data_IF_329962946497
#
_entry.id   IF_329962946497
#
_cell.length_a   1.000
_cell.length_b   1.000
_cell.length_c   1.000
_cell.angle_alpha   90.00
_cell.angle_beta   90.00
_cell.angle_gamma   90.00
#
_symmetry.space_group_name_H-M   'P 1'
#
loop_
_entity.id
_entity.type
_entity.pdbx_description
1 polymer ?
#
# COMPACT_ATOMS: atom_id res chain seq x y z
N UNK A 1 -26.19 -13.31 -74.32
CA UNK A 1 -27.75 -12.79 -73.44
C UNK A 1 -27.46 -12.02 -72.07
N UNK A 2 -27.31 -10.79 -72.38
CA UNK A 2 -27.19 -9.94 -70.98
C UNK A 2 -28.95 -9.90 -69.93
N UNK A 3 -28.21 -10.33 -69.01
CA UNK A 3 -29.59 -9.70 -67.45
C UNK A 3 -28.38 -8.90 -66.55
N UNK A 4 -29.31 -7.70 -66.98
CA UNK A 4 -29.11 -6.28 -65.84
C UNK A 4 -29.34 -7.15 -64.13
N UNK A 5 -28.33 -6.27 -63.62
CA UNK A 5 -28.55 -6.78 -62.17
C UNK A 5 -29.08 -4.64 -62.19
N UNK A 6 -29.84 -4.51 -61.42
CA UNK A 6 -29.79 -2.90 -60.74
C UNK A 6 -29.09 -3.32 -59.32
N UNK A 7 -28.28 -1.85 -59.51
CA UNK A 7 -27.93 -1.51 -58.07
C UNK A 7 -28.55 -0.90 -57.21
N UNK A 8 -29.02 -0.84 -55.98
CA UNK A 8 -30.30 -0.50 -54.86
C UNK A 8 -29.07 0.48 -54.30
N UNK A 9 -28.78 1.69 -54.57
CA UNK A 9 -28.05 2.34 -53.14
C UNK A 9 -28.68 2.79 -51.98
N UNK A 10 -28.69 1.63 -50.69
CA UNK A 10 -29.37 2.15 -49.46
C UNK A 10 -27.91 3.41 -48.76
N UNK A 11 -28.69 4.27 -48.47
CA UNK A 11 -27.92 5.65 -48.18
C UNK A 11 -28.66 5.04 -46.39
N UNK A 12 -27.36 4.78 -46.15
CA UNK A 12 -27.85 4.56 -44.45
C UNK A 12 -27.27 6.24 -43.92
N UNK A 13 -28.52 6.63 -43.01
CA UNK A 13 -28.69 8.02 -42.31
C UNK A 13 -28.21 7.09 -41.17
N UNK A 14 -26.61 8.07 -40.81
CA UNK A 14 -26.01 7.99 -39.70
C UNK A 14 -26.34 8.72 -38.35
N UNK A 15 -27.75 9.05 -38.05
CA UNK A 15 -27.81 9.61 -36.89
C UNK A 15 -27.14 9.56 -35.71
N UNK A 16 -25.89 10.92 -35.47
CA UNK A 16 -25.03 11.44 -34.32
C UNK A 16 -25.99 11.44 -33.41
N UNK A 17 -26.07 10.70 -32.58
CA UNK A 17 -26.81 10.75 -31.62
C UNK A 17 -25.67 11.30 -30.46
N UNK A 18 -25.77 12.27 -29.91
CA UNK A 18 -24.82 13.05 -29.68
C UNK A 18 -25.18 12.49 -27.82
N UNK A 19 -24.71 11.36 -27.17
CA UNK A 19 -24.91 10.97 -25.77
C UNK A 19 -24.26 11.77 -25.30
N UNK A 20 -24.93 12.95 -24.58
CA UNK A 20 -24.13 13.82 -23.37
C UNK A 20 -23.95 12.78 -22.10
N UNK A 21 -23.04 12.15 -22.13
CA UNK A 21 -22.41 11.62 -20.56
C UNK A 21 -22.18 12.82 -19.93
N UNK A 22 -23.29 12.75 -19.20
CA UNK A 22 -23.64 13.49 -18.05
C UNK A 22 -22.49 12.83 -16.71
N UNK A 23 -21.52 13.30 -16.06
CA UNK A 23 -20.45 13.11 -15.78
C UNK A 23 -21.17 13.45 -14.29
N UNK A 24 -21.40 11.67 -14.48
CA UNK A 24 -22.16 11.35 -12.90
C UNK A 24 -20.14 11.33 -11.94
N UNK A 25 -20.68 12.60 -11.33
CA UNK A 25 -19.87 12.74 -9.78
C UNK A 25 -19.26 11.43 -9.61
N UNK A 26 -18.62 10.93 -9.55
CA UNK A 26 -17.73 9.61 -9.19
C UNK A 26 -17.52 9.96 -7.64
N UNK A 27 -18.77 8.91 -7.43
CA UNK A 27 -19.22 8.95 -5.67
C UNK A 27 -17.98 8.65 -4.89
N UNK A 28 -17.19 9.48 -3.88
CA UNK A 28 -16.64 9.19 -2.94
C UNK A 28 -16.60 8.33 -2.30
N UNK A 29 -15.42 7.05 -2.62
CA UNK A 29 -15.61 5.89 -2.11
C UNK A 29 -14.88 5.17 -0.70
N UNK A 30 -14.00 6.74 -0.48
CA UNK A 30 -12.48 6.61 0.65
C UNK A 30 -13.63 6.17 1.73
N UNK A 31 -12.93 5.98 2.60
CA UNK A 31 -13.47 5.78 4.36
C UNK A 31 -12.81 7.25 5.32
N UNK A 32 -12.14 7.96 4.63
CA UNK A 32 -12.14 9.11 5.45
C UNK A 32 -12.97 10.36 4.25
N UNK A 33 -13.44 11.82 5.06
CA UNK A 33 -13.86 12.93 4.43
C UNK A 33 -12.69 13.15 3.03
N UNK A 34 -13.54 13.56 2.24
CA UNK A 34 -12.87 14.14 0.79
C UNK A 34 -12.08 15.77 1.41
N UNK A 35 -10.91 16.24 0.86
CA UNK A 35 -10.58 17.25 1.23
C UNK A 35 -10.82 18.47 -0.05
N UNK A 36 -11.60 19.76 -0.19
CA UNK A 36 -11.35 20.53 -0.95
C UNK A 36 -10.33 21.12 -1.53
N UNK A 37 -9.22 21.24 -1.00
CA UNK A 37 -7.51 21.86 -0.91
C UNK A 37 -7.10 20.59 -2.23
N UNK A 38 -7.36 19.65 -2.30
CA UNK A 38 -6.95 18.82 -3.22
C UNK A 38 -7.51 18.26 -4.45
N UNK A 39 -6.91 18.33 -5.46
CA UNK A 39 -7.53 17.00 -6.76
C UNK A 39 -7.26 16.11 -7.10
N UNK A 40 -7.57 15.02 -7.44
CA UNK A 40 -7.69 13.41 -6.88
C UNK A 40 -7.85 12.70 -8.75
N UNK A 41 -6.42 12.26 -8.99
CA UNK A 41 -6.75 12.07 -10.46
C UNK A 41 -6.64 9.81 -9.99
N UNK A 42 -7.45 9.00 -10.64
CA UNK A 42 -7.56 7.54 -10.86
C UNK A 42 -6.09 7.80 -11.98
N UNK A 43 -5.29 6.97 -11.50
CA UNK A 43 -4.06 6.68 -12.26
C UNK A 43 -3.61 5.27 -12.34
N UNK A 44 -3.50 4.39 -13.47
CA UNK A 44 -2.86 3.28 -13.68
C UNK A 44 -1.28 3.28 -13.92
N UNK A 45 -0.34 2.24 -13.58
CA UNK A 45 0.87 2.28 -14.15
C UNK A 45 1.16 1.07 -13.99
N UNK A 46 2.82 0.45 -14.35
CA UNK A 46 3.18 -1.11 -14.87
C UNK A 46 4.41 -1.40 -13.74
N UNK A 47 4.26 -2.31 -12.90
CA UNK A 47 5.99 -2.69 -12.37
C UNK A 47 6.68 -3.51 -13.45
N UNK A 48 7.58 -3.44 -13.00
CA UNK A 48 8.55 -4.21 -13.72
C UNK A 48 8.44 -5.81 -14.23
N UNK A 49 7.27 -6.53 -13.71
CA UNK A 49 6.77 -7.78 -13.76
C UNK A 49 5.76 -7.14 -14.87
N UNK A 50 5.10 -6.06 -15.31
CA UNK A 50 4.20 -6.04 -16.13
C UNK A 50 2.58 -5.92 -15.52
N UNK A 51 3.12 -6.26 -14.32
CA UNK A 51 1.56 -5.83 -13.10
C UNK A 51 1.13 -4.45 -13.44
N UNK A 52 -0.02 -3.75 -13.90
CA UNK A 52 -0.58 -2.90 -13.57
C UNK A 52 -1.55 -2.37 -12.05
N UNK A 53 -0.58 -1.91 -11.81
CA UNK A 53 -1.26 -1.01 -10.24
C UNK A 53 -2.09 0.11 -10.43
N UNK A 54 -3.40 0.16 -9.48
CA UNK A 54 -4.14 1.27 -9.52
C UNK A 54 -3.84 2.16 -8.40
N UNK A 55 -3.63 3.30 -8.57
CA UNK A 55 -3.39 4.63 -7.15
C UNK A 55 -4.32 5.92 -7.78
N UNK A 56 -4.40 6.27 -6.75
CA UNK A 56 -4.82 7.57 -6.66
C UNK A 56 -3.92 8.38 -6.99
N UNK A 57 -3.64 9.84 -7.73
CA UNK A 57 -2.80 10.84 -7.18
C UNK A 57 -3.70 12.17 -6.59
N UNK A 58 -2.84 12.77 -5.78
CA UNK A 58 -3.66 13.87 -4.85
C UNK A 58 -2.65 15.22 -5.41
N UNK A 59 -3.37 16.19 -5.76
CA UNK A 59 -2.38 17.51 -6.13
C UNK A 59 -2.69 18.44 -5.67
N UNK A 60 -2.10 18.76 -4.96
CA UNK A 60 -2.56 20.29 -4.57
C UNK A 60 -3.19 21.35 -4.91
N UNK A 61 -4.54 21.98 -5.11
CA UNK A 61 -5.01 22.96 -5.70
C UNK A 61 -4.46 24.34 -5.57
N UNK A 62 -3.37 24.48 -4.96
CA UNK A 62 -2.63 25.69 -5.16
C UNK A 62 -1.20 25.70 -5.90
N UNK A 63 -1.19 24.46 -6.35
CA UNK A 63 0.11 24.27 -7.62
C UNK A 63 -0.20 24.96 -8.61
N UNK A 64 0.82 25.47 -9.52
CA UNK A 64 0.59 26.20 -10.64
C UNK A 64 1.46 24.99 -11.60
N UNK A 65 0.72 25.15 -12.90
CA UNK A 65 0.65 24.67 -14.20
C UNK A 65 2.45 24.12 -14.43
N UNK A 66 3.22 25.37 -14.19
CA UNK A 66 4.46 25.41 -14.27
C UNK A 66 5.09 25.02 -13.47
N UNK A 67 4.48 24.72 -12.38
CA UNK A 67 5.25 24.06 -10.78
C UNK A 67 5.98 22.65 -10.83
N UNK A 68 6.92 21.91 -10.93
CA UNK A 68 7.56 20.84 -10.28
C UNK A 68 8.18 20.83 -8.53
N UNK A 69 7.00 20.08 -8.16
CA UNK A 69 6.80 19.78 -6.30
C UNK A 69 7.58 18.72 -6.28
N UNK A 70 8.03 18.25 -5.09
CA UNK A 70 8.43 17.00 -4.66
C UNK A 70 7.43 16.16 -4.46
N UNK A 71 7.53 14.70 -4.47
CA UNK A 71 6.47 13.38 -4.66
C UNK A 71 6.73 12.83 -3.73
N UNK A 72 5.64 12.15 -3.21
CA UNK A 72 5.85 11.18 -2.10
C UNK A 72 5.08 9.98 -2.75
N UNK A 73 4.94 8.63 -2.62
CA UNK A 73 4.55 7.11 -2.77
C UNK A 73 4.35 6.37 -1.89
N UNK A 74 3.00 6.36 -1.37
CA UNK A 74 2.49 5.50 -0.20
C UNK A 74 1.29 4.38 -0.45
N UNK A 75 2.09 3.73 0.38
CA UNK A 75 1.02 2.40 -0.09
C UNK A 75 0.97 1.90 1.55
N UNK A 76 0.35 0.48 1.84
CA UNK A 76 -0.69 -0.15 3.27
C UNK A 76 -2.03 0.75 3.77
N UNK A 77 -2.31 0.17 4.92
CA UNK A 77 -1.66 -1.29 5.49
C UNK A 77 -1.55 -2.33 4.71
N UNK A 78 -0.86 -3.31 5.22
CA UNK A 78 -0.81 -4.86 4.39
C UNK A 78 -2.04 -5.42 4.57
N UNK A 79 -3.14 -5.65 3.30
CA UNK A 79 -4.62 -6.26 3.19
C UNK A 79 -5.23 -5.15 2.73
N UNK A 80 -4.68 -3.93 3.26
CA UNK A 80 -5.63 -2.84 2.91
C UNK A 80 -5.85 -2.27 1.72
N UNK A 81 -6.54 -1.29 1.06
CA UNK A 81 -6.71 -0.37 -0.25
C UNK A 81 -6.37 0.83 0.00
N UNK A 82 -6.17 1.37 -1.30
CA UNK A 82 -5.94 3.09 -1.13
C UNK A 82 -6.69 3.60 -0.37
N UNK A 83 -7.79 3.10 -0.37
CA UNK A 83 -9.58 4.04 0.15
C UNK A 83 -9.34 4.14 0.86
N UNK A 84 -8.50 3.46 2.48
CA UNK A 84 -8.05 3.35 3.71
C UNK A 84 -7.11 4.27 4.08
N UNK A 85 -6.50 3.73 4.86
CA UNK A 85 -5.03 4.78 5.44
C UNK A 85 -3.81 5.25 4.29
N UNK A 86 -3.44 4.76 3.59
CA UNK A 86 -3.08 4.85 2.40
C UNK A 86 -3.15 6.54 1.49
N UNK A 87 -4.70 6.60 1.38
CA UNK A 87 -5.33 7.23 0.84
C UNK A 87 -5.67 8.69 2.03
N UNK A 88 -5.85 8.47 3.36
CA UNK A 88 -6.14 9.46 4.02
C UNK A 88 -4.42 9.93 4.15
N UNK A 89 -3.24 9.60 4.30
CA UNK A 89 -1.88 9.83 4.54
C UNK A 89 -1.27 10.65 3.16
N UNK A 90 -1.81 10.68 2.10
CA UNK A 90 -1.73 11.31 0.32
C UNK A 90 -2.45 12.31 0.69
N UNK A 91 -3.88 12.05 0.97
CA UNK A 91 -4.89 13.14 1.08
C UNK A 91 -4.14 14.63 1.61
N UNK A 92 -3.40 14.10 2.92
CA UNK A 92 -2.88 15.16 3.95
C UNK A 92 -1.53 15.50 3.51
N UNK A 93 -0.69 14.72 2.86
CA UNK A 93 0.37 15.22 2.19
C UNK A 93 0.55 16.48 1.38
N UNK A 94 -0.55 16.31 0.47
CA UNK A 94 -1.22 16.83 -0.29
C UNK A 94 -1.40 18.12 -0.29
N UNK A 95 -2.21 18.17 0.94
CA UNK A 95 -2.53 19.49 1.31
C UNK A 95 -1.57 20.27 1.93
N UNK A 96 -0.37 19.46 2.40
CA UNK A 96 0.42 20.50 2.20
C UNK A 96 1.84 20.71 1.70
N UNK A 97 1.19 20.59 0.20
CA UNK A 97 2.16 21.24 -1.11
C UNK A 97 2.85 19.89 -1.15
N UNK A 98 3.22 18.78 -0.94
CA UNK A 98 3.27 17.70 -2.13
C UNK A 98 2.51 16.89 -3.00
N UNK A 99 2.88 16.38 -4.02
CA UNK A 99 2.53 15.50 -4.60
C UNK A 99 2.08 14.10 -4.47
N UNK A 100 1.49 13.31 -4.07
CA UNK A 100 1.40 12.09 -3.28
C UNK A 100 -0.15 11.34 -4.25
N UNK A 101 1.18 10.17 -4.24
CA UNK A 101 0.25 9.05 -5.22
C UNK A 101 0.22 7.39 -4.14
N UNK A 102 -1.30 7.35 -3.66
CA UNK A 102 -1.69 6.54 -2.44
C UNK A 102 -1.95 5.11 -3.95
N UNK A 103 -1.19 3.76 -3.55
CA UNK A 103 -1.90 3.07 -4.92
C UNK A 103 -1.92 1.65 -3.93
N UNK A 104 -3.16 0.99 -4.48
CA UNK A 104 -3.23 -0.75 -4.59
C UNK A 104 -2.02 -1.92 -4.79
N UNK A 105 -1.53 -2.53 -3.69
CA UNK A 105 -0.18 -3.37 -4.18
C UNK A 105 -0.40 -4.31 -5.61
N UNK A 106 -0.06 -5.07 -6.04
CA UNK A 106 0.07 -5.91 -6.91
C UNK A 106 -0.99 -7.11 -6.29
N UNK A 107 -1.72 -7.45 -6.99
CA UNK A 107 -2.30 -8.61 -6.62
C UNK A 107 -3.96 -7.95 -5.22
N UNK A 108 -3.89 -6.51 -5.31
CA UNK A 108 -5.06 -6.29 -4.17
C UNK A 108 -5.54 -5.46 -4.88
N UNK A 109 -7.11 -4.79 -3.81
CA UNK A 109 -7.77 -3.96 -4.56
C UNK A 109 -7.74 -3.88 -5.77
N UNK A 110 -7.43 -3.04 -6.78
CA UNK A 110 -7.71 -2.04 -8.09
C UNK A 110 -6.63 -2.53 -8.93
N UNK A 111 -5.83 -2.91 -8.24
CA UNK A 111 -4.17 -3.76 -9.07
C UNK A 111 -4.57 -4.87 -9.55
N UNK A 112 -3.62 -5.41 -10.77
CA UNK A 112 -4.05 -6.71 -11.51
C UNK A 112 -2.84 -7.49 -10.64
N UNK A 113 -2.64 -8.66 -11.53
CA UNK A 113 -1.89 -10.18 -10.93
C UNK A 113 -2.99 -10.97 -10.98
N UNK A 114 -2.82 -12.11 -11.16
CA UNK A 114 -3.33 -13.54 -11.41
C UNK A 114 -2.07 -14.56 -10.27
N UNK A 115 -2.59 -15.45 -9.55
CA UNK A 115 -3.90 -15.27 -8.93
C UNK A 115 -3.82 -14.21 -8.18
N UNK A 116 -5.30 -13.90 -7.60
CA UNK A 116 -5.60 -12.91 -6.39
C UNK A 116 -5.19 -12.38 -4.48
N UNK A 117 -4.89 -11.87 -4.72
CA UNK A 117 -4.29 -11.94 -3.04
C UNK A 117 -3.11 -12.66 -2.76
N UNK A 118 -1.96 -12.18 -3.49
CA UNK A 118 -0.81 -13.02 -3.33
C UNK A 118 -0.33 -11.84 -2.77
N UNK A 119 0.73 -11.93 -1.53
CA UNK A 119 1.86 -11.47 -1.06
C UNK A 119 3.46 -11.74 -1.54
N UNK A 120 4.07 -11.23 -1.81
CA UNK A 120 5.28 -11.35 -1.90
C UNK A 120 6.19 -10.15 -1.61
N UNK A 121 7.68 -10.60 -0.81
CA UNK A 121 8.42 -9.38 -0.77
C UNK A 121 9.31 -8.93 -1.89
N UNK A 122 9.25 -9.53 -2.96
CA UNK A 122 9.83 -9.07 -4.09
C UNK A 122 9.00 -8.09 -4.75
N UNK A 123 8.02 -8.69 -5.11
CA UNK A 123 6.71 -7.68 -5.68
C UNK A 123 6.19 -6.59 -5.35
N UNK A 124 5.83 -6.76 -3.45
CA UNK A 124 5.62 -5.74 -2.94
C UNK A 124 6.32 -4.72 -2.81
N UNK A 125 7.73 -4.99 -2.42
CA UNK A 125 9.08 -4.06 -2.57
C UNK A 125 8.71 -3.28 -4.32
N UNK A 126 8.87 -4.34 -5.46
CA UNK A 126 9.29 -3.21 -6.49
C UNK A 126 7.64 -2.58 -7.02
N UNK A 127 6.80 -2.79 -6.34
CA UNK A 127 5.56 -2.06 -6.72
C UNK A 127 6.19 -0.09 -5.79
N UNK A 128 6.72 -0.16 -4.71
CA UNK A 128 7.15 1.07 -5.06
C UNK A 128 8.26 1.77 -5.35
N UNK A 129 9.08 0.86 -6.21
CA UNK A 129 9.66 1.63 -7.01
C UNK A 129 9.20 1.78 -8.48
N UNK A 130 8.47 1.26 -9.01
CA UNK A 130 7.04 1.40 -10.12
C UNK A 130 6.26 3.21 -9.80
N UNK A 131 6.07 2.85 -8.72
CA UNK A 131 5.67 4.20 -8.07
C UNK A 131 6.49 5.17 -8.37
N UNK A 132 7.54 5.24 -8.31
CA UNK A 132 8.79 5.94 -8.11
C UNK A 132 9.06 6.20 -9.81
N UNK A 133 8.81 5.13 -10.84
CA UNK A 133 8.76 5.41 -11.79
C UNK A 133 7.83 6.14 -12.51
N UNK A 134 6.57 5.99 -11.94
CA UNK A 134 5.61 6.55 -12.46
C UNK A 134 5.79 8.32 -12.20
N UNK A 135 5.99 8.57 -10.78
CA UNK A 135 5.87 9.95 -10.37
C UNK A 135 7.57 10.69 -11.16
N UNK A 136 8.47 9.70 -11.41
CA UNK A 136 9.84 10.18 -11.73
C UNK A 136 9.14 10.95 -13.39
N UNK A 137 8.45 10.43 -14.30
CA UNK A 137 7.42 10.51 -15.48
C UNK A 137 6.34 11.70 -15.51
N UNK A 138 5.85 12.03 -14.54
CA UNK A 138 4.49 13.08 -14.07
C UNK A 138 5.46 14.35 -14.55
N UNK A 139 5.25 15.42 -15.39
CA UNK A 139 5.55 16.75 -15.47
C UNK A 139 5.56 17.93 -14.35
N UNK A 140 4.87 17.62 -13.39
CA UNK A 140 4.41 18.15 -12.52
C UNK A 140 5.68 17.70 -10.79
N UNK A 141 6.09 16.65 -11.02
CA UNK A 141 6.84 16.26 -10.22
C UNK A 141 8.60 16.22 -10.26
N UNK A 142 9.45 17.12 -9.06
CA UNK A 142 10.85 17.24 -9.47
C UNK A 142 11.36 15.72 -9.18
N UNK A 143 11.84 14.88 -10.45
CA UNK A 143 12.65 13.44 -9.97
C UNK A 143 13.52 13.36 -9.46
N UNK A 144 14.41 14.89 -8.84
CA UNK A 144 15.55 13.85 -7.40
C UNK A 144 14.59 14.63 -5.64
N UNK A 145 13.37 14.62 -5.94
CA UNK A 145 12.56 15.28 -4.95
C UNK A 145 11.73 14.06 -4.45
N UNK A 146 11.62 12.35 -4.91
CA UNK A 146 10.70 11.98 -4.29
C UNK A 146 11.47 10.98 -3.06
N UNK A 147 10.05 11.04 -2.57
CA UNK A 147 10.30 9.88 -0.88
C UNK A 147 8.93 9.17 -1.49
N UNK A 148 8.95 7.73 -0.24
CA UNK A 148 8.01 7.03 0.01
C UNK A 148 7.36 7.03 1.63
N UNK A 149 6.58 6.68 1.54
CA UNK A 149 5.86 5.83 2.99
C UNK A 149 5.16 4.76 2.75
N UNK A 150 5.70 4.14 3.71
CA UNK A 150 4.92 2.88 3.54
C UNK A 150 4.57 2.68 5.40
N UNK A 151 2.78 1.81 4.99
CA UNK A 151 1.89 1.91 6.53
C UNK A 151 2.19 0.38 6.57
N UNK A 152 2.29 -0.02 8.09
CA UNK A 152 2.09 -1.38 8.63
C UNK A 152 3.04 -2.14 7.51
N UNK A 153 2.86 -3.57 7.34
CA UNK A 153 3.97 -3.80 6.49
C UNK A 153 4.35 -3.41 5.32
N UNK A 154 3.31 -2.30 4.55
CA UNK A 154 4.61 -1.84 3.83
C UNK A 154 5.58 -0.81 4.26
N UNK A 155 5.25 -0.63 5.41
CA UNK A 155 6.65 0.40 6.14
C UNK A 155 7.41 -0.97 6.11
N UNK A 156 7.70 -1.84 6.05
CA UNK A 156 9.00 -2.96 5.89
C UNK A 156 9.67 -2.91 4.75
N UNK A 157 8.34 -2.66 3.60
CA UNK A 157 8.44 -3.20 2.06
C UNK A 157 8.73 -1.84 1.88
N UNK A 158 8.52 -0.81 2.21
CA UNK A 158 9.31 0.54 2.15
C UNK A 158 11.07 0.93 2.10
N UNK A 159 11.24 0.25 3.40
CA UNK A 159 12.88 0.45 3.86
C UNK A 159 13.18 -0.95 2.90
N UNK A 160 12.79 -1.93 2.61
CA UNK A 160 13.40 -2.66 2.09
C UNK A 160 13.80 -2.23 0.14
N UNK A 161 12.67 -1.21 -0.21
CA UNK A 161 12.33 -0.81 -1.07
C UNK A 161 13.66 0.58 -1.58
N UNK A 162 14.21 1.25 -0.09
CA UNK A 162 14.90 2.33 0.17
C UNK A 162 16.75 1.52 0.10
N UNK A 163 16.75 0.76 0.55
CA UNK A 163 18.05 -0.35 0.19
C UNK A 163 18.05 -0.36 -1.57
N UNK A 164 17.08 -0.52 -2.22
CA UNK A 164 17.29 -1.16 -3.31
C UNK A 164 17.72 0.12 -4.49
N UNK A 165 16.09 0.95 -4.33
CA UNK A 165 16.07 1.89 -5.58
C UNK A 165 16.65 3.23 -4.86
N UNK A 166 17.55 3.80 -5.49
CA UNK A 166 18.87 4.98 -4.56
C UNK A 166 18.02 5.85 -5.50
N UNK A 167 16.48 6.06 -6.55
CA UNK A 167 16.15 7.29 -6.35
C UNK A 167 15.12 7.52 -5.35
N UNK A 168 15.20 6.89 -4.34
CA UNK A 168 14.13 7.08 -3.09
C UNK A 168 15.14 8.32 -2.46
N UNK A 169 14.67 9.44 -2.36
CA UNK A 169 15.41 10.50 -1.37
C UNK A 169 15.16 10.35 -0.06
N UNK A 170 13.87 9.99 0.34
CA UNK A 170 13.57 9.79 1.65
C UNK A 170 12.60 8.77 2.07
N UNK A 171 12.33 7.94 3.26
CA UNK A 171 11.57 7.38 3.40
C UNK A 171 10.99 7.11 4.72
N UNK A 172 9.76 7.14 5.07
CA UNK A 172 8.01 6.89 6.07
C UNK A 172 8.11 5.51 6.35
N UNK A 173 8.36 4.87 7.40
CA UNK A 173 7.71 3.36 7.64
C UNK A 173 6.80 3.79 8.92
N UNK A 174 5.69 3.70 9.07
CA UNK A 174 4.93 3.93 9.82
C UNK A 174 4.08 3.02 10.44
N UNK A 175 4.38 2.77 12.05
CA UNK A 175 3.38 1.48 12.72
C UNK A 175 3.94 0.44 11.68
N UNK A 176 5.30 -0.02 11.73
CA UNK A 176 5.64 -0.94 10.49
C UNK A 176 6.14 -2.49 11.08
N UNK A 177 5.94 -3.15 10.22
CA UNK A 177 6.04 -5.08 10.51
C UNK A 177 6.84 -5.40 9.49
N UNK A 178 7.66 -5.91 9.76
CA UNK A 178 8.33 -6.80 9.27
C UNK A 178 7.64 -8.17 8.88
N UNK A 179 6.92 -8.33 7.64
CA UNK A 179 5.88 -9.43 7.36
C UNK A 179 7.03 -10.28 7.38
N UNK A 180 8.22 -10.51 6.80
CA UNK A 180 8.87 -11.62 6.92
C UNK A 180 9.42 -12.37 7.92
N UNK A 181 9.46 -11.81 8.94
CA UNK A 181 9.79 -11.99 10.32
C UNK A 181 8.25 -12.18 11.16
N UNK A 182 7.15 -11.64 10.85
CA UNK A 182 6.21 -12.11 11.66
C UNK A 182 5.76 -13.56 10.66
N UNK A 183 5.88 -13.82 9.54
CA UNK A 183 5.65 -14.82 9.02
C UNK A 183 6.45 -16.25 9.10
N UNK A 184 7.51 -16.02 9.45
CA UNK A 184 8.86 -17.05 9.48
C UNK A 184 8.78 -17.20 10.87
N UNK A 185 8.66 -16.32 11.95
CA UNK A 185 9.09 -16.48 13.78
C UNK A 185 7.73 -16.61 15.04
N UNK A 186 6.68 -16.21 14.07
CA UNK A 186 5.60 -15.29 14.62
C UNK A 186 5.65 -14.39 15.36
N UNK A 187 4.92 -14.09 16.14
CA UNK A 187 4.54 -12.48 17.15
C UNK A 187 5.48 -13.27 18.27
N UNK A 188 6.45 -12.15 18.50
CA UNK A 188 7.40 -11.90 19.62
C UNK A 188 8.45 -13.48 19.02
N UNK A 189 8.50 -13.73 18.06
CA UNK A 189 9.38 -14.92 17.53
C UNK A 189 9.02 -15.84 18.01
N UNK A 190 7.91 -15.93 18.52
CA UNK A 190 7.29 -17.32 18.95
C UNK A 190 7.36 -18.66 18.22
N UNK A 191 7.83 -18.69 17.00
CA UNK A 191 7.80 -19.75 16.46
C UNK A 191 9.16 -20.43 16.13
N UNK A 192 9.82 -21.58 16.97
CA UNK A 192 10.93 -21.98 16.24
C UNK A 192 11.12 -22.69 15.07
N UNK A 193 12.26 -23.61 15.15
CA UNK A 193 13.08 -23.77 13.39
C UNK A 193 11.96 -24.96 13.43
N UNK A 194 11.74 -26.10 14.04
CA UNK A 194 10.41 -26.79 14.00
C UNK A 194 9.14 -26.66 13.62
N UNK A 195 7.98 -25.69 14.40
CA UNK A 195 7.32 -25.32 14.02
C UNK A 195 7.01 -24.93 12.10
N UNK A 196 8.26 -23.84 12.25
CA UNK A 196 8.37 -23.44 11.02
C UNK A 196 8.39 -24.63 9.94
N UNK A 197 9.26 -25.40 10.25
CA UNK A 197 9.67 -26.68 9.24
C UNK A 197 8.03 -27.38 8.99
N UNK A 198 7.13 -27.58 9.81
CA UNK A 198 5.44 -28.26 10.15
C UNK A 198 4.78 -27.53 9.24
N UNK A 199 4.92 -25.95 9.54
CA UNK A 199 4.85 -24.56 8.98
C UNK A 199 4.49 -24.73 7.16
N UNK A 200 6.11 -25.22 6.79
CA UNK A 200 6.31 -25.05 5.72
C UNK A 200 5.91 -26.61 4.83
N UNK A 201 5.62 -27.57 5.85
CA UNK A 201 5.04 -28.83 5.21
C UNK A 201 3.79 -28.64 4.84
N UNK A 202 3.11 -28.20 5.31
CA UNK A 202 1.53 -28.20 5.41
C UNK A 202 0.83 -26.90 4.54
N UNK A 203 2.08 -26.00 4.34
CA UNK A 203 2.24 -24.73 2.90
C UNK A 203 2.62 -25.94 1.86
N UNK A 204 3.33 -26.68 1.90
CA UNK A 204 3.89 -27.18 0.50
C UNK A 204 2.98 -28.31 0.06
N UNK A 205 1.98 -28.96 1.08
CA UNK A 205 1.24 -29.81 1.04
C UNK A 205 -0.16 -28.92 0.06
N UNK A 206 -0.57 -27.56 0.23
CA UNK A 206 -1.51 -26.88 0.34
C UNK A 206 -1.48 -26.96 -1.14
N UNK A 207 0.08 -26.36 -1.47
CA UNK A 207 0.63 -25.52 -3.15
C UNK A 207 0.24 -27.03 -3.77
N UNK A 208 0.63 -28.32 -3.39
CA UNK A 208 -0.14 -29.68 -4.32
C UNK A 208 -1.33 -29.73 -4.82
N UNK A 209 -2.27 -29.50 -3.49
CA UNK A 209 -3.48 -29.70 -3.71
C UNK A 209 -4.13 -28.32 -4.62
N UNK A 210 -3.44 -27.09 -4.30
CA UNK A 210 -3.94 -26.03 -5.02
C UNK A 210 -3.81 -26.04 -6.31
N UNK A 211 -2.47 -26.78 -7.14
CA UNK A 211 -1.88 -27.06 -8.47
C UNK A 211 -2.96 -28.09 -8.86
N UNK A 212 -3.55 -29.12 -8.03
CA UNK A 212 -4.30 -30.51 -8.59
C UNK A 212 -5.74 -29.68 -9.33
N UNK A 213 -6.31 -28.61 -8.16
CA UNK A 213 -7.51 -28.26 -8.33
C UNK A 213 -7.58 -27.21 -9.16
N UNK A 214 -6.56 -26.42 -9.83
CA UNK A 214 -6.70 -25.43 -10.70
C UNK A 214 -7.00 -24.46 -9.96
N UNK A 215 -6.94 -24.08 -8.63
CA UNK A 215 -7.66 -23.34 -7.90
C UNK A 215 -6.83 -22.93 -6.28
N UNK A 216 -6.75 -21.78 -6.03
CA UNK A 216 -5.86 -21.18 -4.27
C UNK A 216 -6.82 -20.87 -3.58
N UNK A 217 -6.74 -21.60 -2.57
CA UNK A 217 -7.06 -21.66 -1.01
C UNK A 217 -6.55 -20.67 -0.37
N UNK A 218 -7.76 -19.79 -0.39
CA UNK A 218 -7.36 -18.72 0.98
C UNK A 218 -7.12 -18.99 2.51
N UNK A 219 -5.88 -17.88 2.86
CA UNK A 219 -5.90 -18.56 4.52
C UNK A 219 -6.96 -17.59 5.42
N UNK A 220 -6.71 -17.89 6.67
CA UNK A 220 -7.76 -17.33 7.06
C UNK A 220 -7.76 -15.57 8.16
N UNK A 221 -8.81 -15.03 7.76
CA UNK A 221 -8.19 -13.58 8.10
C UNK A 221 -9.02 -13.35 9.45
N UNK A 222 -9.35 -12.24 9.39
CA UNK A 222 -9.57 -11.23 11.12
C UNK A 222 -11.24 -11.97 11.13
N UNK A 223 -11.61 -12.45 12.49
CA UNK A 223 -13.08 -12.93 12.39
C UNK A 223 -13.65 -12.04 11.81
N UNK A 224 -14.98 -13.04 11.80
CA UNK A 224 -16.78 -11.95 11.33
C UNK A 224 -17.01 -11.55 12.58
N UNK A 225 -17.04 -12.01 13.68
CA UNK A 225 -17.07 -11.33 15.34
C UNK A 225 -16.07 -11.78 16.32
N UNK A 226 -16.31 -10.94 17.05
CA UNK A 226 -15.88 -11.19 18.40
C UNK A 226 -15.93 -11.75 19.32
N UNK A 227 -15.47 -12.49 19.92
CA UNK A 227 -15.83 -13.40 20.83
C UNK A 227 -15.20 -12.52 22.20
N UNK A 228 -14.67 -11.67 22.33
CA UNK A 228 -14.16 -11.27 23.37
C UNK A 228 -13.09 -11.76 24.07
N UNK A 229 -12.78 -13.17 23.10
CA UNK A 229 -11.15 -13.63 24.32
C UNK A 229 -10.32 -13.63 23.36
N UNK A 230 -10.09 -12.72 22.19
CA UNK A 230 -9.11 -12.16 21.42
C UNK A 230 -8.32 -11.19 21.54
N UNK A 231 -6.68 -11.57 21.45
CA UNK A 231 -5.91 -10.61 21.88
C UNK A 231 -6.54 -9.40 21.81
N UNK A 232 -6.08 -8.09 22.22
CA UNK A 232 -6.80 -6.96 22.12
C UNK A 232 -5.87 -6.76 20.72
N UNK A 233 -4.84 -7.01 19.95
CA UNK A 233 -4.03 -6.54 18.96
C UNK A 233 -5.62 -6.72 17.82
N UNK A 234 -6.01 -8.02 17.73
CA UNK A 234 -6.88 -8.98 16.98
C UNK A 234 -8.64 -7.91 16.70
N UNK A 235 -8.81 -7.78 18.61
CA UNK A 235 -9.95 -6.37 18.62
C UNK A 235 -9.45 -5.22 17.82
N UNK A 236 -8.67 -4.58 18.20
CA UNK A 236 -7.95 -2.71 17.30
C UNK A 236 -8.39 -3.09 16.38
N UNK A 237 -7.55 -4.51 15.61
CA UNK A 237 -7.60 -5.07 13.71
C UNK A 237 -9.44 -4.86 13.51
N UNK A 238 -9.87 -5.65 14.37
CA UNK A 238 -11.67 -6.12 14.14
C UNK A 238 -12.25 -4.31 14.04
N UNK A 239 -11.88 -3.63 15.00
CA UNK A 239 -12.52 -2.03 14.68
C UNK A 239 -12.28 -1.22 13.83
N UNK A 240 -11.00 -1.28 13.09
CA UNK A 240 -10.53 -0.44 12.11
C UNK A 240 -11.41 -1.51 10.98
N UNK A 241 -10.73 -2.50 10.79
CA UNK A 241 -11.43 -3.53 8.87
C UNK A 241 -12.45 -3.60 9.04
N UNK A 242 -13.44 -4.20 10.26
CA UNK A 242 -14.75 -4.66 10.32
C UNK A 242 -15.89 -3.87 10.53
N UNK A 243 -16.03 -2.91 11.34
CA UNK A 243 -16.36 -1.38 11.09
C UNK A 243 -16.43 -0.85 10.13
N UNK A 244 -17.05 0.61 10.16
CA UNK A 244 -17.55 1.41 9.72
C UNK A 244 -16.29 2.45 10.00
N UNK A 245 -15.40 2.45 10.97
CA UNK A 245 -14.07 3.26 11.10
C UNK A 245 -13.62 2.95 9.94
N UNK A 246 -13.08 1.89 9.14
CA UNK A 246 -12.24 1.75 8.03
C UNK A 246 -12.53 0.62 6.81
N UNK A 247 -13.75 -0.17 7.49
CA UNK A 247 -14.50 -1.12 6.43
C UNK A 247 -14.47 -0.66 5.04
N UNK A 248 -14.05 -1.17 4.05
CA UNK A 248 -14.06 -1.20 2.62
C UNK A 248 -14.04 -2.56 1.82
N UNK A 249 -15.22 -2.68 1.02
CA UNK A 249 -15.43 -3.84 0.56
C UNK A 249 -13.90 -4.34 -0.63
N UNK A 250 -12.70 -3.69 -1.16
CA UNK A 250 -11.56 -3.92 -2.04
C UNK A 250 -10.67 -4.58 -1.18
N UNK A 251 -10.61 -4.12 0.27
CA UNK A 251 -9.13 -4.54 1.52
C UNK A 251 -9.66 -6.37 2.01
N UNK A 252 -8.61 -6.90 1.75
CA UNK A 252 -8.38 -8.12 1.99
C UNK A 252 -9.12 -8.17 3.87
N UNK A 253 -8.66 -7.30 4.70
CA UNK A 253 -8.57 -7.58 5.91
C UNK A 253 -9.91 -7.01 6.11
N UNK A 254 -10.89 -6.74 5.35
CA UNK A 254 -12.11 -6.43 5.26
C UNK A 254 -13.11 -7.33 4.69
N UNK A 255 -13.04 -7.79 3.76
CA UNK A 255 -13.99 -8.84 2.95
C UNK A 255 -12.68 -9.88 2.36
N UNK A 256 -11.83 -10.45 3.01
CA UNK A 256 -11.09 -11.23 1.47
C UNK A 256 -10.47 -12.29 2.20
N UNK A 257 -9.62 -13.06 2.16
CA UNK A 257 -8.61 -13.70 2.55
C UNK A 257 -7.15 -13.31 1.64
N UNK A 258 -6.13 -13.46 2.11
CA UNK A 258 -4.54 -13.75 1.66
C UNK A 258 -4.55 -15.29 0.94
N UNK A 259 -4.14 -15.29 -0.05
CA UNK A 259 -3.51 -16.75 -1.01
C UNK A 259 -2.66 -17.49 0.16
N UNK A 260 -3.29 -19.06 0.37
CA UNK A 260 -2.59 -19.10 1.78
C UNK A 260 -1.15 -19.40 1.58
N UNK A 261 -0.78 -19.70 0.20
CA UNK A 261 1.13 -20.62 -0.13
C UNK A 261 1.77 -19.19 -0.58
N UNK A 262 0.97 -18.05 -0.11
CA UNK A 262 2.18 -16.80 -0.08
C UNK A 262 2.87 -16.34 0.59
N UNK A 263 2.28 -17.19 1.58
CA UNK A 263 3.43 -17.25 3.07
C UNK A 263 4.80 -18.34 2.99
N UNK A 264 4.67 -19.35 2.06
CA UNK A 264 6.19 -19.98 1.92
C UNK A 264 7.28 -18.53 1.39
N UNK A 265 6.70 -17.19 0.08
CA UNK A 265 7.83 -16.20 -0.14
C UNK A 265 8.06 -15.73 0.88
N UNK A 266 7.40 -14.96 2.03
CA UNK A 266 7.59 -14.50 3.58
C UNK A 266 8.17 -14.84 4.48
N UNK A 267 8.01 -16.51 4.42
CA UNK A 267 9.32 -17.51 5.23
C UNK A 267 10.50 -17.12 4.89
N UNK A 268 11.00 -17.12 3.49
CA UNK A 268 11.99 -17.03 3.02
C UNK A 268 12.82 -15.84 2.70
N UNK A 269 12.09 -14.82 2.55
CA UNK A 269 13.13 -14.14 2.10
C UNK A 269 12.94 -12.23 3.01
N UNK A 270 13.92 -12.69 3.94
CA UNK A 270 14.07 -11.09 5.22
C UNK A 270 14.16 -10.05 3.94
N UNK A 271 13.17 -9.09 4.70
CA UNK A 271 13.52 -7.90 3.83
C UNK A 271 14.17 -6.57 4.44
N UNK A 272 14.70 -7.11 5.73
CA UNK A 272 15.94 -6.18 6.23
C UNK A 272 17.31 -6.34 6.31
N UNK A 273 17.89 -7.61 5.33
CA UNK A 273 18.76 -7.96 5.61
C UNK A 273 20.02 -6.60 4.90
N UNK A 274 19.60 -5.67 4.08
CA UNK A 274 20.79 -4.74 3.70
C UNK A 274 20.07 -3.51 4.15
N UNK A 275 19.25 -3.34 5.20
CA UNK A 275 18.78 -2.04 6.04
C UNK A 275 19.64 -1.12 6.11
N UNK A 276 21.27 -1.85 6.41
CA UNK A 276 22.40 -1.24 7.26
C UNK A 276 22.93 -0.29 5.67
N UNK A 277 22.63 -0.52 4.86
CA UNK A 277 23.26 -0.01 3.32
C UNK A 277 22.03 1.07 2.88
N UNK A 278 21.21 1.39 3.70
CA UNK A 278 20.33 2.60 3.29
C UNK A 278 21.07 4.01 3.55
N UNK A 279 21.61 4.46 2.69
CA UNK A 279 22.16 5.75 2.49
C UNK A 279 21.37 7.41 2.59
N UNK A 280 20.45 6.78 2.27
CA UNK A 280 18.90 8.39 2.35
C UNK A 280 18.06 8.24 3.52
N UNK A 281 17.82 9.52 3.98
CA UNK A 281 17.30 9.48 5.38
C UNK A 281 15.82 8.62 5.27
N UNK A 282 15.85 7.94 6.89
CA UNK A 282 14.67 7.27 6.90
C UNK A 282 13.84 7.64 8.34
N UNK A 283 12.66 8.12 8.51
CA UNK A 283 11.56 8.15 9.75
C UNK A 283 11.17 6.88 10.12
N UNK A 284 11.26 6.23 10.80
CA UNK A 284 10.35 5.41 11.69
C UNK A 284 9.26 5.60 12.36
N UNK A 285 8.24 5.69 12.36
CA UNK A 285 7.15 6.27 13.28
C UNK A 285 6.11 5.26 13.90
N UNK A 286 6.30 5.24 15.18
CA UNK A 286 5.81 4.06 16.05
C UNK A 286 4.78 4.19 16.92
N UNK A 287 3.65 3.86 17.48
CA UNK A 287 3.16 3.87 18.42
C UNK A 287 3.73 3.14 20.14
N UNK A 288 3.41 4.20 21.29
CA UNK A 288 4.14 3.63 22.21
C UNK A 288 3.51 2.59 22.49
N UNK A 289 2.43 2.13 22.27
CA UNK A 289 1.40 0.91 23.32
C UNK A 289 1.11 0.11 22.23
N UNK A 290 1.98 0.25 21.06
CA UNK A 290 1.61 -0.46 19.78
C UNK A 290 2.53 -1.80 20.11
N UNK A 291 1.21 -3.09 19.67
CA UNK A 291 1.78 -4.22 20.17
C UNK A 291 3.24 -4.54 19.00
N UNK A 292 3.05 -4.18 17.63
CA UNK A 292 4.34 -4.08 17.27
C UNK A 292 5.22 -3.25 16.83
N UNK A 293 5.40 -2.67 18.39
CA UNK A 293 6.47 -1.61 18.48
C UNK A 293 8.30 -1.98 17.92
N UNK A 294 8.36 -3.46 18.28
CA UNK A 294 9.47 -4.10 18.33
C UNK A 294 9.83 -4.46 16.90
N UNK A 295 8.95 -4.52 15.85
CA UNK A 295 9.77 -3.94 14.76
C UNK A 295 10.15 -3.17 14.14
N UNK A 296 9.93 -1.93 14.65
CA UNK A 296 10.29 -0.62 14.38
C UNK A 296 11.76 -0.28 15.45
N UNK A 297 11.72 -0.77 16.34
CA UNK A 297 12.42 -0.70 17.04
C UNK A 297 13.97 -1.52 16.53
N UNK A 298 13.36 -2.77 16.07
CA UNK A 298 14.44 -4.02 15.08
C UNK A 298 14.92 -3.61 13.90
N UNK A 299 14.13 -2.66 13.18
CA UNK A 299 14.03 -1.67 12.22
C UNK A 299 15.29 -0.48 12.22
N UNK A 300 15.32 -0.24 13.08
CA UNK A 300 15.84 1.25 13.39
C UNK A 300 17.21 0.52 13.97
N UNK A 301 17.60 -0.28 14.47
CA UNK A 301 18.60 -0.90 15.10
C UNK A 301 19.87 -1.61 13.97
N UNK A 302 19.24 -1.96 13.07
CA UNK A 302 20.04 -2.03 11.71
C UNK A 302 20.16 -0.98 10.98
N UNK A 303 19.42 0.14 10.80
CA UNK A 303 19.72 1.17 10.18
C UNK A 303 21.33 1.83 10.25
N UNK A 304 21.61 3.00 9.32
CA UNK A 304 23.22 3.06 9.72
C UNK A 304 22.93 4.62 9.55
N UNK A 305 23.79 5.37 10.16
CA UNK A 305 24.03 7.19 9.94
C UNK A 305 23.30 7.92 10.50
N UNK A 306 23.44 8.89 10.55
CA UNK A 306 23.18 9.95 11.53
C UNK A 306 21.72 10.84 11.27
N UNK A 307 21.13 10.40 9.91
CA UNK A 307 19.97 11.13 9.27
C UNK A 307 18.78 9.39 9.48
N UNK A 308 18.81 9.10 10.70
CA UNK A 308 17.79 8.13 10.97
C UNK A 308 16.74 8.06 12.20
N UNK A 309 16.17 8.20 11.96
CA UNK A 309 15.13 8.35 13.28
C UNK A 309 14.21 7.21 13.80
N UNK A 310 13.52 7.48 14.74
CA UNK A 310 12.52 6.86 15.31
C UNK A 310 12.10 7.28 16.61
N UNK A 311 10.87 7.56 16.02
CA UNK A 311 9.79 8.75 16.60
C UNK A 311 8.64 7.75 17.11
N UNK A 312 8.27 7.96 18.59
CA UNK A 312 7.13 7.21 19.22
C UNK A 312 5.77 7.81 19.82
N UNK A 313 5.21 8.02 19.44
CA UNK A 313 3.70 8.55 19.21
C UNK A 313 3.63 8.01 21.00
N UNK A 314 3.54 8.89 22.18
CA UNK A 314 3.09 8.45 22.66
C UNK A 314 1.41 8.11 23.19
N UNK A 315 1.37 7.13 23.92
CA UNK A 315 -0.42 6.42 24.44
C UNK A 315 -1.05 6.12 22.77
N UNK A 316 -0.43 6.07 21.70
CA UNK A 316 -0.87 5.71 20.77
C UNK A 316 -0.41 4.27 20.66
N UNK A 317 -1.51 3.14 19.66
CA UNK A 317 -1.56 1.99 19.61
C UNK A 317 -1.42 1.94 18.21
N UNK A 318 -1.63 0.52 17.32
CA UNK A 318 -1.29 0.15 16.19
C UNK A 318 -2.04 0.88 15.30
N UNK A 319 -3.01 1.14 15.28
CA UNK A 319 -4.10 1.24 14.47
C UNK A 319 -4.87 2.99 14.81
N UNK A 320 -4.40 3.29 15.79
CA UNK A 320 -4.40 4.80 15.89
C UNK A 320 -3.58 5.56 14.52
N UNK A 321 -2.51 4.58 14.03
CA UNK A 321 -1.56 5.36 13.07
C UNK A 321 -2.63 5.10 11.87
N UNK A 322 -3.62 4.43 11.76
CA UNK A 322 -4.00 4.61 10.65
C UNK A 322 -5.41 5.06 10.07
N UNK A 323 -5.80 5.64 11.02
CA UNK A 323 -7.06 6.95 10.89
C UNK A 323 -6.80 8.01 11.83
N UNK A 324 -5.63 8.02 13.00
CA UNK A 324 -5.38 9.48 13.50
C UNK A 324 -6.39 8.69 15.06
N UNK A 325 -7.06 7.37 15.41
CA UNK A 325 -7.98 7.36 16.33
C UNK A 325 -8.99 8.58 17.05
N UNK A 326 -9.32 8.21 17.94
CA UNK A 326 -10.22 8.99 18.95
C UNK A 326 -9.33 10.60 19.20
N UNK A 327 -7.73 10.13 19.12
CA UNK A 327 -7.12 11.54 19.82
C UNK A 327 -5.79 12.50 18.67
N UNK A 328 -6.71 11.96 17.31
CA UNK A 328 -5.47 12.58 16.18
C UNK A 328 -4.47 11.86 16.29
N UNK A 329 -3.75 11.16 16.51
CA UNK A 329 -2.50 10.55 17.00
C UNK A 329 -1.50 10.13 15.80
N UNK A 330 -1.87 10.76 14.66
CA UNK A 330 -0.82 10.72 13.02
C UNK A 330 0.19 11.92 13.48
N UNK A 331 0.95 11.99 13.60
CA UNK A 331 2.08 13.12 13.61
C UNK A 331 2.56 13.11 12.42
N UNK A 332 1.70 14.29 11.62
CA UNK A 332 1.61 14.57 10.36
C UNK A 332 2.55 16.05 10.50
N UNK A 333 2.69 16.93 11.15
CA UNK A 333 3.67 17.98 11.14
C UNK A 333 4.91 17.47 11.22
N UNK A 334 4.94 16.04 12.27
CA UNK A 334 6.76 15.62 11.60
C UNK A 334 7.00 14.90 10.65
N UNK A 335 5.83 14.17 10.23
CA UNK A 335 5.92 13.48 9.06
C UNK A 335 6.39 14.83 7.56
N UNK A 336 5.81 15.77 7.75
CA UNK A 336 5.78 16.78 6.60
C UNK A 336 7.09 17.56 6.97
N UNK A 337 7.60 17.87 8.18
CA UNK A 337 8.92 18.20 8.37
C UNK A 337 10.25 17.48 7.67
N UNK A 338 10.09 15.81 8.25
CA UNK A 338 10.72 14.95 7.90
C UNK A 338 10.91 15.43 6.53
N UNK A 339 9.98 15.45 5.40
CA UNK A 339 10.20 15.23 3.96
C UNK A 339 10.31 17.08 3.10
N UNK A 340 9.76 18.46 3.82
CA UNK A 340 10.51 19.15 3.79
C UNK A 340 11.97 19.50 4.06
N UNK A 341 12.41 18.85 4.80
CA UNK A 341 14.23 18.99 5.32
C UNK A 341 14.74 18.16 4.54
N UNK A 342 14.15 16.74 3.91
CA UNK A 342 14.77 16.21 2.82
C UNK A 342 14.09 15.47 1.34
N UNK A 343 13.55 16.60 0.88
CA UNK A 343 13.40 16.42 -0.54
C UNK A 343 13.31 17.93 -1.25
N UNK A 344 14.59 18.92 -0.49
CA UNK A 344 14.83 19.99 -0.82
C UNK A 344 15.37 20.03 -2.49
#
# INVERSE_FOLDING_TARGET
MFKNVLLACLAVLFVIGGSNMANAKEKWDKVFPKSDKVNVERVTFKNRFGIELAGDLYIPKTMNKSDKLPAIAISGPFGAVKEQSSGLYAQTLAERGFITLAFDPSYTGESKGTPRHVASPDINTEDFSAAVDYLSNNKNVNPDKIGILGICGFGGFAINAAAIDTRIKATTAVTMYDMTRVTARGYNDSVDKNARYEMKQSLNKQRTEDFKNGNYKGADGLPEKLTGSEPLFVQQYFDYYKTKRGFHTRSINSNGKWNMTSSLSLINQPILQYADEIKTPVLIVHGEIAHSRYFGETAFSKLKGDNKELFIVKGANHVDLYDGGDKNAIPFDKIESFYKENLK
#
